data_IF_108702280661
#
_entry.id   IF_108702280661
#
_cell.length_a   1.000
_cell.length_b   1.000
_cell.length_c   1.000
_cell.angle_alpha   90.00
_cell.angle_beta   90.00
_cell.angle_gamma   90.00
#
_symmetry.space_group_name_H-M   'P 1'
#
loop_
_entity.id
_entity.type
_entity.pdbx_description
1 polymer ?
#
# COMPACT_ATOMS: atom_id res chain seq x y z
N UNK A 1 -0.11 24.37 15.12
CA UNK A 1 0.54 24.47 13.78
C UNK A 1 1.01 23.67 13.49
N UNK A 2 1.39 21.96 14.02
CA UNK A 2 2.16 20.56 13.38
C UNK A 2 0.91 19.87 13.19
N UNK A 3 -0.02 19.88 13.44
CA UNK A 3 -1.13 19.11 13.09
C UNK A 3 -1.57 19.75 11.56
N UNK A 4 -2.04 20.72 11.38
CA UNK A 4 -1.87 21.72 10.55
C UNK A 4 -1.30 21.38 8.92
N UNK A 5 0.00 21.77 9.45
CA UNK A 5 1.43 21.18 8.26
C UNK A 5 1.03 20.31 7.99
N UNK A 6 1.08 18.55 9.01
CA UNK A 6 0.81 17.35 8.56
C UNK A 6 -0.45 17.07 7.88
N UNK A 7 -1.34 17.66 7.89
CA UNK A 7 -2.67 17.42 6.54
C UNK A 7 -2.53 17.84 5.92
N UNK A 8 -1.97 19.38 5.66
CA UNK A 8 -0.82 19.69 4.20
C UNK A 8 -0.94 18.41 3.00
N UNK A 9 0.62 17.89 4.03
CA UNK A 9 1.77 17.28 4.01
C UNK A 9 0.64 15.80 2.57
N UNK A 10 -0.58 15.52 3.93
CA UNK A 10 -1.20 14.17 3.90
C UNK A 10 -1.71 14.65 2.41
N UNK A 11 -2.47 15.84 2.41
CA UNK A 11 -3.71 16.00 0.82
C UNK A 11 -2.43 16.26 -0.07
N UNK A 12 -1.49 16.48 -0.50
CA UNK A 12 -0.38 17.02 -1.70
C UNK A 12 -0.02 15.19 -1.70
N UNK A 13 0.50 14.94 -0.91
CA UNK A 13 1.07 13.56 -1.10
C UNK A 13 0.02 12.43 -1.56
N UNK A 14 -0.66 11.76 -0.80
CA UNK A 14 -2.23 11.18 -1.38
C UNK A 14 -3.23 11.33 -2.69
N UNK A 15 -3.12 12.98 -2.71
CA UNK A 15 -4.00 13.41 -3.70
C UNK A 15 -3.62 13.19 -5.00
N UNK A 16 -2.30 13.53 -4.93
CA UNK A 16 -1.34 13.60 -6.36
C UNK A 16 -0.78 12.00 -6.63
N UNK A 17 -0.78 11.06 -5.72
CA UNK A 17 -0.67 9.71 -6.04
C UNK A 17 -1.90 9.12 -6.19
N UNK A 18 -3.04 9.62 -6.07
CA UNK A 18 -4.74 9.22 -6.57
C UNK A 18 -4.70 9.41 -8.00
N UNK A 19 -4.42 11.17 -8.13
CA UNK A 19 -4.64 12.05 -9.51
C UNK A 19 -3.83 10.99 -10.48
N UNK A 20 -2.57 10.65 -10.50
CA UNK A 20 -1.58 9.79 -11.14
C UNK A 20 -1.74 8.76 -11.39
N UNK A 21 -2.47 7.99 -10.80
CA UNK A 21 -2.53 6.60 -10.91
C UNK A 21 -2.56 5.98 -11.92
N UNK A 22 -3.83 6.37 -13.07
CA UNK A 22 -4.08 6.05 -14.51
C UNK A 22 -2.78 5.64 -15.23
N UNK A 23 -1.65 7.06 -14.76
CA UNK A 23 -0.45 6.81 -15.81
C UNK A 23 0.58 5.94 -15.03
N UNK A 24 0.54 5.19 -14.04
CA UNK A 24 1.77 4.51 -13.42
C UNK A 24 1.15 2.82 -13.65
N UNK A 25 0.24 2.55 -13.84
CA UNK A 25 -0.18 1.27 -14.25
C UNK A 25 0.18 0.59 -15.87
N UNK A 26 -0.70 -0.75 -15.95
CA UNK A 26 0.46 -0.85 -16.93
C UNK A 26 -0.62 -0.04 -17.81
N UNK A 27 0.03 0.08 -19.40
CA UNK A 27 -0.58 0.39 -20.57
C UNK A 27 -1.98 -0.23 -20.85
N UNK A 28 -1.79 -1.35 -20.89
CA UNK A 28 -2.93 -2.30 -21.37
C UNK A 28 -3.83 -2.78 -20.49
N UNK A 29 -4.36 -1.65 -19.04
CA UNK A 29 -4.82 -2.22 -18.45
C UNK A 29 -5.46 -0.37 -18.27
N UNK A 30 -7.01 0.07 -18.22
CA UNK A 30 -7.49 1.32 -18.10
C UNK A 30 -8.48 1.13 -17.17
N UNK A 31 -8.80 1.65 -16.32
CA UNK A 31 -9.28 2.05 -15.23
C UNK A 31 -9.95 0.39 -14.79
N UNK A 32 -9.14 -0.43 -14.57
CA UNK A 32 -9.08 -1.81 -14.34
C UNK A 32 -9.54 -2.64 -15.26
N UNK A 33 -9.75 -1.94 -16.67
CA UNK A 33 -10.62 -3.15 -17.69
C UNK A 33 -9.22 -3.58 -19.14
N UNK A 34 -9.05 -4.42 -18.99
CA UNK A 34 -8.01 -5.01 -19.98
C UNK A 34 -8.16 -5.05 -21.46
N UNK A 35 -7.14 -3.74 -21.82
CA UNK A 35 -7.67 -3.17 -23.14
C UNK A 35 -6.43 -3.56 -24.25
N UNK A 36 -7.00 -4.10 -25.76
CA UNK A 36 -5.37 -4.88 -26.60
C UNK A 36 -4.89 -3.36 -26.75
N UNK A 37 -3.30 -3.80 -27.31
CA UNK A 37 -2.66 -2.99 -27.32
C UNK A 37 -2.89 -1.63 -28.50
N UNK A 38 -3.27 -2.58 -29.50
CA UNK A 38 -4.18 -1.16 -30.83
C UNK A 38 -5.05 0.07 -29.88
N UNK A 39 -5.80 -0.18 -29.34
CA UNK A 39 -6.55 0.36 -28.24
C UNK A 39 -6.14 1.29 -27.35
N UNK A 40 -4.93 0.99 -26.65
CA UNK A 40 -4.08 1.72 -25.78
C UNK A 40 -4.03 3.20 -26.01
N UNK A 41 -4.32 3.47 -26.82
CA UNK A 41 -3.96 5.18 -27.23
C UNK A 41 -6.04 5.71 -28.25
N UNK A 42 -6.84 4.98 -27.98
CA UNK A 42 -7.87 5.07 -28.40
C UNK A 42 -8.28 6.71 -27.98
N UNK A 43 -9.04 7.50 -28.54
CA UNK A 43 -9.27 8.92 -28.48
C UNK A 43 -10.05 9.13 -26.60
N UNK A 44 -11.36 8.20 -26.50
CA UNK A 44 -11.40 8.11 -25.59
C UNK A 44 -10.44 7.68 -24.17
N UNK A 45 -10.15 7.05 -24.35
CA UNK A 45 -8.81 5.93 -23.63
C UNK A 45 -8.22 7.66 -23.12
N UNK A 46 -7.64 8.02 -23.31
CA UNK A 46 -6.87 9.14 -23.21
C UNK A 46 -7.49 10.35 -23.08
N UNK A 47 -8.36 10.56 -23.44
CA UNK A 47 -9.34 11.66 -22.57
C UNK A 47 -10.08 11.24 -21.52
N UNK A 48 -10.47 9.95 -21.06
CA UNK A 48 -11.07 9.60 -19.76
C UNK A 48 -9.79 9.27 -18.59
N UNK A 49 -8.62 9.42 -18.90
CA UNK A 49 -7.51 9.74 -17.97
C UNK A 49 -6.97 11.06 -17.96
N UNK A 50 -7.17 11.87 -18.84
CA UNK A 50 -6.97 13.35 -18.49
C UNK A 50 -8.08 13.74 -17.98
N UNK A 51 -9.30 13.68 -18.31
CA UNK A 51 -10.53 14.15 -17.34
C UNK A 51 -10.36 13.85 -15.88
N UNK A 52 -9.72 12.57 -15.54
CA UNK A 52 -9.90 11.89 -13.97
C UNK A 52 -8.66 12.44 -13.38
N UNK A 53 -7.70 12.83 -13.85
CA UNK A 53 -6.50 13.75 -13.43
C UNK A 53 -6.84 15.02 -12.97
N UNK A 54 -6.86 15.92 -13.75
CA UNK A 54 -7.48 17.26 -14.30
C UNK A 54 -8.89 17.70 -12.75
N UNK A 55 -9.88 16.67 -13.11
CA UNK A 55 -10.66 16.47 -12.34
C UNK A 55 -10.08 16.58 -10.53
N UNK A 56 -9.64 15.23 -10.30
CA UNK A 56 -8.65 15.12 -9.22
C UNK A 56 -7.44 16.40 -8.46
N UNK A 57 -7.13 16.73 -9.18
CA UNK A 57 -6.28 17.61 -9.36
C UNK A 57 -7.16 19.23 -8.83
N UNK A 58 -7.96 19.43 -9.59
CA UNK A 58 -9.32 20.96 -9.53
C UNK A 58 -9.53 20.37 -8.06
N UNK A 59 -10.15 19.15 -7.54
CA UNK A 59 -11.10 19.19 -6.13
C UNK A 59 -9.77 19.48 -5.24
N UNK A 60 -8.44 18.60 -5.14
CA UNK A 60 -7.25 18.84 -4.77
C UNK A 60 -6.92 20.40 -4.28
N UNK A 61 -6.97 20.45 -5.07
CA UNK A 61 -6.65 22.36 -4.84
C UNK A 61 -7.53 22.80 -4.03
N UNK A 62 -9.10 22.56 -4.37
CA UNK A 62 -9.87 23.48 -3.50
C UNK A 62 -10.17 22.60 -2.78
N UNK A 63 -10.20 21.82 -1.86
CA UNK A 63 -10.16 21.28 -0.53
C UNK A 63 -8.87 21.94 0.41
N UNK A 64 -7.75 21.90 -0.78
CA UNK A 64 -6.40 22.42 0.17
C UNK A 64 -6.45 23.74 0.47
N UNK A 65 -7.45 24.57 -0.56
CA UNK A 65 -7.62 26.38 -0.49
C UNK A 65 -8.28 26.57 0.53
N UNK A 66 -9.26 25.34 0.65
CA UNK A 66 -10.46 25.52 1.68
C UNK A 66 -9.99 25.25 3.24
N UNK A 67 -9.58 24.72 3.58
CA UNK A 67 -9.11 24.08 4.24
C UNK A 67 -7.85 25.01 5.07
N UNK A 68 -7.07 25.73 4.04
CA UNK A 68 -5.89 26.72 4.74
C UNK A 68 -6.56 27.74 5.03
N UNK A 69 -7.61 28.19 4.25
CA UNK A 69 -8.83 29.40 4.07
C UNK A 69 -9.18 29.30 5.80
N UNK A 70 -9.91 28.04 6.34
CA UNK A 70 -10.56 27.75 7.55
C UNK A 70 -9.89 27.85 7.85
N UNK A 71 -8.60 27.29 8.28
CA UNK A 71 -7.60 27.63 9.59
C UNK A 71 -6.89 28.76 9.52
N UNK A 72 -7.08 29.98 8.64
CA UNK A 72 -6.73 31.33 8.94
C UNK A 72 -7.69 32.25 9.38
N UNK A 73 -9.06 31.95 9.26
CA UNK A 73 -10.03 32.04 9.56
C UNK A 73 -10.15 31.68 11.14
N UNK A 74 -10.24 30.35 11.58
CA UNK A 74 -10.85 29.98 12.62
C UNK A 74 -9.71 30.05 14.20
N UNK A 75 -8.37 29.54 13.66
CA UNK A 75 -7.51 29.23 14.34
C UNK A 75 -7.79 28.03 16.06
N UNK A 76 -8.35 27.15 15.01
CA UNK A 76 -8.28 26.22 15.81
C UNK A 76 -6.93 25.23 16.43
N UNK A 77 -7.43 23.96 16.93
CA UNK A 77 -6.44 23.13 18.40
C UNK A 77 -6.15 22.59 16.73
N UNK A 78 -4.97 21.39 17.33
CA UNK A 78 -4.12 21.14 16.17
C UNK A 78 -5.22 19.62 16.16
N UNK A 79 -6.20 19.46 17.02
CA UNK A 79 -6.49 18.29 17.51
C UNK A 79 -8.01 18.10 16.40
N UNK A 80 -8.83 19.33 16.37
CA UNK A 80 -9.38 19.53 15.58
C UNK A 80 -9.14 19.78 14.04
N UNK A 81 -7.63 20.37 13.61
CA UNK A 81 -7.31 20.05 12.44
C UNK A 81 -6.85 18.89 11.87
N UNK A 82 -6.07 18.07 12.21
CA UNK A 82 -5.96 17.13 12.20
C UNK A 82 -7.51 15.98 11.78
N UNK A 83 -8.38 16.06 12.61
CA UNK A 83 -9.80 15.10 12.25
C UNK A 83 -10.49 16.11 11.00
N UNK A 84 -10.72 17.32 10.61
CA UNK A 84 -10.99 17.70 9.67
C UNK A 84 -9.95 17.29 8.37
N UNK A 85 -8.54 17.13 8.49
CA UNK A 85 -7.97 16.72 7.44
C UNK A 85 -8.33 15.27 7.13
N UNK A 86 -8.32 14.70 8.24
CA UNK A 86 -8.60 13.29 7.72
C UNK A 86 -9.62 12.78 7.35
N UNK A 87 -10.85 13.67 7.49
CA UNK A 87 -12.08 13.71 7.19
C UNK A 87 -12.35 13.98 5.93
N UNK A 88 -11.74 15.12 5.60
CA UNK A 88 -11.41 15.77 3.90
C UNK A 88 -10.73 15.21 3.16
N UNK A 89 -9.47 14.06 3.21
CA UNK A 89 -8.66 13.15 2.63
C UNK A 89 -9.48 12.00 2.16
N UNK A 90 -10.40 11.24 3.80
CA UNK A 90 -11.10 10.43 3.01
C UNK A 90 -12.14 10.59 2.10
N UNK A 91 -12.81 11.92 2.09
CA UNK A 91 -13.73 12.47 0.82
C UNK A 91 -13.19 12.61 -0.04
N UNK A 92 -11.66 12.92 -0.17
CA UNK A 92 -11.07 12.95 -1.61
C UNK A 92 -10.72 11.23 -2.05
N UNK A 93 -10.50 10.39 -1.50
CA UNK A 93 -10.50 8.94 -1.47
C UNK A 93 -12.01 8.69 -2.12
N UNK A 94 -12.77 8.78 -1.64
CA UNK A 94 -14.04 8.37 -2.18
C UNK A 94 -14.52 8.97 -3.23
N UNK A 95 -14.46 10.69 -4.09
CA UNK A 95 -14.83 11.40 -5.09
C UNK A 95 -13.77 10.59 -6.24
N UNK A 96 -12.60 9.94 -5.99
CA UNK A 96 -11.67 9.03 -6.66
C UNK A 96 -12.03 7.76 -6.78
N UNK A 97 -12.77 7.15 -6.26
CA UNK A 97 -13.32 5.63 -6.18
C UNK A 97 -14.53 5.74 -7.02
N UNK A 98 -15.42 7.41 -6.87
CA UNK A 98 -16.82 7.09 -7.89
C UNK A 98 -16.34 7.34 -9.01
N UNK A 99 -15.28 8.17 -9.44
CA UNK A 99 -14.81 8.78 -10.64
C UNK A 99 -14.27 7.67 -11.68
N UNK A 100 -13.44 7.07 -10.22
CA UNK A 100 -12.79 5.19 -10.98
C UNK A 100 -13.82 4.18 -11.50
N UNK A 101 -15.17 4.30 -10.63
CA UNK A 101 -16.34 3.37 -11.48
C UNK A 101 -16.81 4.20 -12.01
N UNK A 102 -17.01 5.43 -12.65
CA UNK A 102 -17.59 6.00 -13.66
C UNK A 102 -16.77 5.56 -15.15
N UNK A 103 -15.60 5.76 -14.71
CA UNK A 103 -14.52 5.37 -16.08
C UNK A 103 -14.36 4.10 -16.23
N UNK A 104 -14.31 3.00 -15.59
CA UNK A 104 -14.26 1.45 -15.58
C UNK A 104 -15.40 1.35 -16.58
N UNK A 105 -16.92 1.92 -15.97
CA UNK A 105 -17.95 1.55 -16.49
C UNK A 105 -17.70 2.07 -17.68
N UNK A 106 -17.83 3.40 -18.34
CA UNK A 106 -17.24 3.61 -19.85
C UNK A 106 -16.45 2.98 -20.24
N UNK A 107 -14.87 2.29 -20.23
CA UNK A 107 -14.17 2.07 -20.57
C UNK A 107 -14.98 0.48 -21.01
N UNK A 108 -15.68 -0.31 -20.06
CA UNK A 108 -16.41 -1.20 -20.54
C UNK A 108 -17.23 -1.49 -21.56
N UNK A 109 -18.21 -0.05 -20.99
CA UNK A 109 -19.10 -0.66 -22.27
C UNK A 109 -18.40 -0.26 -23.68
N UNK A 110 -17.45 0.60 -23.59
CA UNK A 110 -16.97 1.35 -24.87
C UNK A 110 -16.22 -0.64 -25.67
N UNK A 111 -15.66 -1.12 -25.12
CA UNK A 111 -14.74 -2.53 -25.32
C UNK A 111 -15.99 -3.54 -25.44
N UNK A 112 -16.85 -3.29 -25.32
CA UNK A 112 -18.29 -4.25 -25.83
C UNK A 112 -18.52 -3.43 -26.84
N UNK A 113 -18.78 -2.17 -27.20
CA UNK A 113 -19.17 -2.04 -28.45
C UNK A 113 -18.56 -1.89 -29.42
N UNK A 114 -17.39 -1.50 -29.49
CA UNK A 114 -16.12 -2.11 -30.46
C UNK A 114 -15.78 -3.11 -30.58
N UNK A 115 -16.36 -4.19 -29.81
CA UNK A 115 -15.82 -5.22 -29.76
C UNK A 115 -14.23 -5.78 -29.36
N UNK A 116 -13.46 -5.06 -28.76
CA UNK A 116 -11.84 -4.88 -28.60
C UNK A 116 -11.34 -6.62 -28.27
N UNK A 117 -10.69 -6.76 -29.66
CA UNK A 117 -9.82 -7.77 -29.15
C UNK A 117 -10.81 -9.36 -29.91
N UNK A 118 -12.18 -9.23 -30.13
CA UNK A 118 -12.37 -9.97 -30.70
C UNK A 118 -12.26 -10.73 -32.04
N UNK A 119 -11.60 -10.32 -32.37
CA UNK A 119 -10.68 -10.90 -33.87
C UNK A 119 -8.82 -11.45 -33.62
N UNK A 120 -8.67 -11.17 -32.34
CA UNK A 120 -7.39 -11.47 -31.90
C UNK A 120 -7.52 -12.83 -30.83
N UNK A 121 -6.34 -13.47 -31.09
CA UNK A 121 -6.49 -14.70 -30.66
C UNK A 121 -5.41 -14.62 -29.60
N UNK A 122 -6.29 -15.18 -28.21
CA UNK A 122 -5.47 -14.65 -27.01
C UNK A 122 -4.64 -15.89 -26.46
N UNK A 123 -3.73 -15.34 -25.90
CA UNK A 123 -2.45 -16.39 -25.47
C UNK A 123 -1.71 -16.01 -24.19
N UNK A 124 -1.68 -17.39 -23.83
CA UNK A 124 -1.05 -16.91 -22.13
C UNK A 124 0.53 -17.46 -22.07
N UNK A 125 1.01 -16.51 -21.54
CA UNK A 125 2.79 -17.32 -21.94
C UNK A 125 2.91 -17.57 -20.32
N UNK A 126 3.87 -18.50 -20.01
CA UNK A 126 4.37 -19.10 -18.93
C UNK A 126 5.95 -19.53 -19.29
N UNK A 127 6.80 -19.18 -18.76
CA UNK A 127 8.14 -19.15 -18.95
C UNK A 127 8.93 -19.45 -17.20
N UNK A 128 8.90 -20.67 -16.87
CA UNK A 128 9.50 -21.14 -16.05
C UNK A 128 10.88 -20.77 -15.27
N UNK A 129 12.01 -20.72 -16.86
CA UNK A 129 13.18 -19.73 -16.55
C UNK A 129 13.10 -18.31 -15.63
N UNK A 130 11.98 -17.63 -16.08
CA UNK A 130 11.93 -16.26 -15.12
C UNK A 130 11.91 -16.61 -13.70
N UNK A 131 11.23 -17.24 -13.27
CA UNK A 131 11.07 -17.92 -11.88
C UNK A 131 12.38 -17.98 -11.22
N UNK A 132 13.17 -18.43 -11.92
CA UNK A 132 14.65 -18.46 -11.50
C UNK A 132 15.31 -17.16 -11.54
N UNK A 133 14.78 -16.58 -12.03
CA UNK A 133 15.98 -14.94 -11.95
C UNK A 133 15.25 -14.13 -11.20
N UNK A 134 14.23 -14.60 -10.15
CA UNK A 134 13.69 -13.68 -9.19
C UNK A 134 14.64 -13.48 -7.70
N UNK A 135 14.91 -11.72 -7.72
CA UNK A 135 15.64 -11.14 -7.28
C UNK A 135 14.86 -10.93 -5.95
N UNK A 136 14.21 -11.31 -5.14
CA UNK A 136 13.48 -10.88 -3.84
C UNK A 136 14.07 -11.31 -2.93
N UNK A 137 14.39 -10.66 -2.19
CA UNK A 137 14.65 -10.30 -0.54
C UNK A 137 14.74 -11.71 0.31
N UNK A 138 15.87 -12.53 0.24
CA UNK A 138 15.39 -13.71 0.93
C UNK A 138 14.51 -13.72 2.36
N UNK A 139 14.07 -14.63 2.76
CA UNK A 139 12.80 -14.43 3.64
C UNK A 139 14.07 -14.54 5.34
N UNK A 140 14.81 -14.82 5.03
CA UNK A 140 15.94 -14.84 6.31
C UNK A 140 16.12 -13.73 6.98
N UNK A 141 16.54 -12.76 6.40
CA UNK A 141 16.17 -11.30 6.40
C UNK A 141 15.19 -10.61 7.53
N UNK A 142 13.58 -11.22 7.49
CA UNK A 142 12.91 -10.73 8.03
C UNK A 142 12.98 -11.50 9.65
N UNK A 143 13.92 -12.29 9.83
CA UNK A 143 14.23 -12.82 11.27
C UNK A 143 14.66 -11.94 11.74
N UNK A 144 15.48 -10.88 11.61
CA UNK A 144 16.48 -9.92 12.19
C UNK A 144 15.40 -9.53 13.17
N UNK A 145 14.80 -8.80 12.19
CA UNK A 145 13.24 -7.81 13.23
C UNK A 145 12.90 -8.62 14.29
N UNK A 146 12.02 -9.49 13.80
CA UNK A 146 11.97 -10.94 14.93
C UNK A 146 12.42 -11.03 16.26
N UNK A 147 14.12 -11.31 16.17
CA UNK A 147 15.19 -11.27 17.22
C UNK A 147 14.85 -10.25 17.98
N UNK A 148 15.40 -9.06 17.20
CA UNK A 148 14.67 -7.80 18.13
C UNK A 148 13.69 -7.69 19.38
N UNK A 149 12.65 -8.19 18.84
CA UNK A 149 11.15 -8.10 18.98
C UNK A 149 11.30 -9.20 20.35
N UNK A 150 11.66 -10.30 20.24
CA UNK A 150 11.95 -11.21 21.53
C UNK A 150 12.86 -10.96 22.05
N UNK A 151 14.31 -9.87 22.02
CA UNK A 151 15.15 -9.61 23.05
C UNK A 151 14.16 -8.56 23.70
N UNK A 152 13.66 -7.70 23.14
CA UNK A 152 12.67 -6.66 23.89
C UNK A 152 11.55 -7.21 24.85
N UNK A 153 10.90 -8.17 24.25
CA UNK A 153 9.76 -8.88 25.41
C UNK A 153 10.64 -9.40 26.49
N UNK A 154 11.90 -9.87 26.64
CA UNK A 154 13.00 -10.38 27.15
C UNK A 154 13.01 -9.62 28.36
N UNK A 155 13.62 -8.51 27.71
CA UNK A 155 13.94 -7.35 28.65
C UNK A 155 13.10 -6.58 29.31
N UNK A 156 11.48 -6.35 28.48
CA UNK A 156 10.72 -6.01 29.47
C UNK A 156 10.08 -6.78 30.44
N UNK A 157 10.08 -8.36 30.31
CA UNK A 157 9.96 -9.49 31.74
C UNK A 157 11.23 -9.09 32.91
N UNK A 158 12.05 -8.65 32.51
CA UNK A 158 13.68 -8.17 33.14
C UNK A 158 13.43 -7.46 34.13
N UNK A 159 12.35 -6.16 33.53
CA UNK A 159 12.53 -4.87 34.25
C UNK A 159 10.93 -4.58 34.56
N UNK A 160 10.11 -5.62 34.94
CA UNK A 160 8.40 -5.47 35.17
C UNK A 160 8.59 -5.10 36.49
N UNK A 161 9.34 -5.39 37.72
CA UNK A 161 9.34 -4.55 38.74
C UNK A 161 9.26 -3.34 38.79
N UNK A 162 10.36 -2.46 37.98
CA UNK A 162 10.48 -1.26 37.70
C UNK A 162 9.46 -0.63 36.98
N UNK A 163 8.36 -1.45 36.43
CA UNK A 163 7.26 -0.60 35.10
C UNK A 163 6.79 0.26 36.02
N UNK A 164 6.06 1.06 35.16
CA UNK A 164 4.81 1.82 36.25
C UNK A 164 3.53 1.11 36.44
N UNK A 165 2.63 1.33 37.12
CA UNK A 165 1.31 0.69 37.49
C UNK A 165 0.48 0.78 36.05
N UNK A 166 0.75 1.79 35.44
CA UNK A 166 -0.12 2.40 34.29
C UNK A 166 0.57 2.42 32.84
N UNK A 167 0.32 1.36 31.95
CA UNK A 167 1.00 1.23 31.07
C UNK A 167 0.61 1.73 29.54
N UNK A 168 1.32 2.65 28.95
CA UNK A 168 0.88 3.49 27.66
C UNK A 168 0.55 2.59 26.81
N UNK A 169 -0.54 2.77 26.51
CA UNK A 169 -1.43 1.72 24.92
C UNK A 169 -1.37 2.79 23.56
N UNK A 170 -1.90 4.02 23.87
CA UNK A 170 -1.93 4.77 22.63
C UNK A 170 -0.89 5.74 22.92
N UNK A 171 -0.50 6.83 21.33
CA UNK A 171 -0.04 8.24 21.84
C UNK A 171 -0.41 8.76 20.74
N UNK A 172 -0.40 9.82 21.46
CA UNK A 172 -1.44 11.01 20.48
C UNK A 172 -0.47 12.09 19.76
N UNK A 173 -1.19 12.79 18.74
CA UNK A 173 -0.01 13.26 17.85
C UNK A 173 1.12 14.02 18.25
N UNK A 174 1.00 14.43 19.34
CA UNK A 174 2.10 15.23 20.03
C UNK A 174 3.05 14.38 20.50
N UNK A 175 3.06 12.82 20.11
CA UNK A 175 3.70 11.67 20.59
C UNK A 175 3.57 11.85 22.00
N UNK A 176 2.81 12.09 22.72
CA UNK A 176 2.74 11.90 24.41
C UNK A 176 1.54 10.62 24.75
N UNK A 177 1.95 10.00 25.26
CA UNK A 177 0.61 8.61 25.87
C UNK A 177 -1.00 9.39 26.35
N UNK A 178 -1.57 9.11 25.60
CA UNK A 178 -3.22 9.83 26.09
C UNK A 178 -3.87 8.58 26.24
N UNK A 179 -3.65 6.90 26.31
CA UNK A 179 -4.46 6.13 26.75
C UNK A 179 -3.11 5.10 27.38
N UNK A 180 -4.27 4.82 29.01
CA UNK A 180 -3.58 3.79 30.09
C UNK A 180 -4.50 2.91 29.69
N UNK A 181 -3.04 1.75 30.39
CA UNK A 181 -3.87 0.26 31.21
C UNK A 181 -2.89 -0.23 32.71
N UNK A 182 -3.33 -0.90 33.26
CA UNK A 182 -3.76 -1.60 34.26
C UNK A 182 -2.16 -2.77 33.92
N UNK A 183 -0.93 -2.28 34.82
CA UNK A 183 0.01 -3.31 34.71
C UNK A 183 -0.57 -4.80 34.70
N UNK A 184 0.05 -5.43 34.10
CA UNK A 184 -0.11 -7.08 34.33
C UNK A 184 0.85 -7.52 33.48
N UNK A 185 1.15 -8.97 33.28
CA UNK A 185 2.07 -10.11 32.92
C UNK A 185 2.16 -9.42 30.80
N UNK A 186 0.22 -9.42 30.63
CA UNK A 186 0.12 -8.96 29.51
C UNK A 186 0.18 -7.86 28.42
N UNK A 187 -0.56 -6.75 29.57
CA UNK A 187 -0.17 -5.74 29.15
C UNK A 187 1.18 -5.24 28.81
N UNK A 188 2.00 -5.11 29.97
CA UNK A 188 3.38 -4.81 29.61
C UNK A 188 3.83 -5.22 28.21
N UNK A 189 3.79 -6.67 27.47
CA UNK A 189 4.17 -6.95 26.62
C UNK A 189 3.43 -6.59 25.12
N UNK A 190 1.99 -5.74 25.50
CA UNK A 190 0.82 -5.97 24.13
C UNK A 190 2.06 -5.37 23.02
N UNK A 191 2.61 -4.36 23.27
CA UNK A 191 2.89 -3.42 22.00
C UNK A 191 4.31 -4.17 21.23
N UNK A 192 4.73 -4.98 21.89
CA UNK A 192 5.94 -6.29 21.42
C UNK A 192 5.29 -7.37 20.80
N UNK A 193 3.86 -7.49 20.91
CA UNK A 193 3.21 -8.48 20.67
C UNK A 193 2.63 -8.35 19.61
N UNK A 194 2.33 -7.03 19.59
CA UNK A 194 1.55 -6.40 17.98
C UNK A 194 2.50 -6.42 17.03
N UNK A 195 3.52 -5.94 17.24
CA UNK A 195 5.02 -5.51 16.80
C UNK A 195 5.05 -7.16 16.24
N UNK A 196 5.17 -8.17 16.73
CA UNK A 196 5.76 -9.38 16.08
C UNK A 196 4.47 -9.98 15.11
N UNK A 197 3.46 -10.22 15.35
CA UNK A 197 1.97 -10.00 14.32
C UNK A 197 2.57 -9.43 13.41
N UNK A 198 2.86 -8.20 13.10
CA UNK A 198 2.86 -7.11 11.62
C UNK A 198 4.11 -7.85 11.12
N UNK A 199 5.10 -8.36 11.36
CA UNK A 199 6.34 -8.68 11.58
C UNK A 199 6.41 -10.11 10.46
N UNK A 200 5.29 -11.35 11.35
CA UNK A 200 4.70 -12.24 10.66
C UNK A 200 4.36 -12.12 9.46
N UNK A 201 3.01 -10.98 9.84
CA UNK A 201 2.38 -10.92 8.38
C UNK A 201 3.29 -10.29 7.38
N UNK A 202 4.11 -9.37 7.28
CA UNK A 202 4.72 -8.63 6.45
C UNK A 202 5.79 -9.58 5.86
N UNK A 203 6.14 -10.70 6.71
CA UNK A 203 7.16 -12.12 6.09
C UNK A 203 6.32 -13.03 5.48
N UNK A 204 4.83 -13.44 5.89
CA UNK A 204 4.13 -13.83 5.22
C UNK A 204 3.52 -13.54 3.86
N UNK A 205 3.06 -11.88 3.81
CA UNK A 205 3.26 -11.45 2.15
C UNK A 205 4.08 -11.80 1.37
N UNK A 206 5.44 -11.81 1.97
CA UNK A 206 6.69 -11.77 0.80
C UNK A 206 6.83 -13.28 0.74
N UNK A 207 6.59 -13.96 1.27
CA UNK A 207 6.86 -15.64 1.09
C UNK A 207 5.49 -16.06 0.06
N UNK A 208 4.21 -15.47 0.86
CA UNK A 208 3.09 -15.89 -0.24
C UNK A 208 3.27 -15.22 -1.82
N UNK A 209 3.62 -14.52 -1.89
CA UNK A 209 4.18 -13.40 -2.82
C UNK A 209 5.76 -13.96 -4.01
N UNK A 210 5.95 -14.78 -3.05
CA UNK A 210 7.14 -15.37 -3.69
C UNK A 210 6.91 -16.47 -4.50
N UNK A 211 5.71 -16.81 -3.41
CA UNK A 211 5.05 -18.50 -4.24
C UNK A 211 3.70 -17.91 -5.45
N UNK A 212 3.72 -16.96 -5.63
CA UNK A 212 2.77 -16.54 -6.39
C UNK A 212 3.57 -16.42 -8.14
N UNK A 213 2.48 -16.70 -9.20
CA UNK A 213 2.66 -16.83 -10.24
C UNK A 213 3.25 -15.48 -10.96
N UNK A 214 4.35 -15.45 -11.95
CA UNK A 214 4.47 -14.76 -12.74
C UNK A 214 3.23 -14.13 -13.96
N UNK A 215 2.80 -13.19 -14.15
CA UNK A 215 2.01 -12.94 -15.47
C UNK A 215 3.24 -12.31 -16.76
N UNK A 216 3.12 -13.24 -17.63
CA UNK A 216 3.90 -12.46 -18.77
C UNK A 216 2.81 -11.97 -19.74
N UNK A 217 2.97 -11.03 -20.24
CA UNK A 217 2.38 -10.53 -21.74
C UNK A 217 3.10 -11.19 -22.67
N UNK A 218 2.08 -11.61 -23.37
CA UNK A 218 1.99 -12.00 -25.24
C UNK A 218 2.81 -11.20 -26.04
N UNK A 219 2.15 -9.94 -25.84
CA UNK A 219 2.81 -9.28 -27.06
C UNK A 219 3.54 -8.18 -26.29
N UNK A 220 3.99 -8.30 -25.04
CA UNK A 220 5.38 -7.22 -24.58
C UNK A 220 6.36 -8.26 -23.78
N UNK A 221 6.34 -9.68 -23.96
CA UNK A 221 7.15 -10.69 -22.99
C UNK A 221 8.37 -9.71 -22.49
N UNK A 222 9.09 -8.90 -23.18
CA UNK A 222 10.54 -8.83 -22.21
C UNK A 222 10.08 -7.96 -21.54
N UNK A 223 9.74 -7.06 -21.50
CA UNK A 223 8.92 -5.66 -20.57
C UNK A 223 7.85 -6.26 -19.46
N UNK A 224 7.21 -7.14 -19.96
CA UNK A 224 6.18 -7.53 -18.56
C UNK A 224 7.76 -8.26 -17.70
N UNK A 225 8.27 -9.23 -18.16
CA UNK A 225 9.34 -9.72 -17.77
C UNK A 225 10.15 -9.14 -16.28
N UNK A 226 10.64 -8.08 -17.22
CA UNK A 226 11.09 -6.76 -16.34
C UNK A 226 10.72 -5.97 -15.53
N UNK A 227 9.27 -6.09 -15.94
CA UNK A 227 8.42 -5.11 -14.36
C UNK A 227 8.03 -6.05 -14.07
N UNK A 228 7.47 -7.33 -13.69
CA UNK A 228 7.60 -8.42 -12.93
C UNK A 228 8.46 -8.76 -11.95
N UNK A 229 9.79 -8.99 -12.55
CA UNK A 229 11.15 -9.22 -11.34
C UNK A 229 11.22 -8.04 -10.98
N UNK A 230 11.40 -6.62 -11.24
CA UNK A 230 11.38 -5.71 -10.41
C UNK A 230 10.53 -5.22 -9.28
N UNK A 231 9.10 -5.36 -10.03
CA UNK A 231 8.14 -5.30 -8.60
C UNK A 231 7.74 -6.53 -7.60
N UNK A 232 8.66 -7.35 -8.10
CA UNK A 232 9.06 -8.60 -6.88
C UNK A 232 10.20 -7.95 -5.50
N UNK A 233 11.55 -7.50 -7.06
CA UNK A 233 12.45 -7.50 -6.27
C UNK A 233 12.04 -6.08 -4.82
N UNK A 234 11.99 -4.85 -5.65
CA UNK A 234 11.80 -3.46 -4.75
C UNK A 234 10.16 -3.77 -3.84
N UNK A 235 9.56 -4.48 -3.91
CA UNK A 235 8.25 -4.81 -2.86
C UNK A 235 8.84 -5.33 -1.90
N UNK A 236 9.55 -6.70 -1.87
CA UNK A 236 10.67 -7.23 -0.62
C UNK A 236 11.10 -6.08 -0.23
N UNK A 237 12.31 -5.39 -1.18
CA UNK A 237 12.82 -4.40 -0.32
C UNK A 237 12.43 -3.03 0.44
N UNK A 238 10.62 -2.78 -0.17
CA UNK A 238 10.14 -1.89 0.63
C UNK A 238 9.28 -2.33 1.60
N UNK A 239 8.81 -3.42 1.38
CA UNK A 239 8.36 -4.30 3.23
C UNK A 239 9.21 -5.07 3.90
N UNK A 240 10.39 -4.55 4.13
CA UNK A 240 11.72 -4.95 4.92
C UNK A 240 11.58 -3.58 5.41
N UNK A 241 12.22 -2.27 4.64
CA UNK A 241 11.99 -1.40 5.16
C UNK A 241 10.88 -0.51 6.02
N UNK A 242 9.70 -1.27 5.38
CA UNK A 242 8.78 -0.50 6.59
C UNK A 242 8.69 -1.63 7.65
N UNK A 243 8.84 -2.89 7.34
CA UNK A 243 9.46 -3.94 9.16
C UNK A 243 10.45 -3.30 9.78
N UNK A 244 11.42 -2.65 9.23
CA UNK A 244 12.39 -2.31 10.13
C UNK A 244 11.82 -0.73 10.79
N UNK A 245 11.46 0.30 9.99
CA UNK A 245 10.84 1.03 10.54
C UNK A 245 9.71 1.15 11.50
N UNK A 246 9.00 -0.31 11.24
CA UNK A 246 7.69 -0.20 12.67
C UNK A 246 8.86 -0.77 13.55
N UNK A 247 9.53 -1.36 13.36
CA UNK A 247 10.86 -2.03 14.98
C UNK A 247 11.21 -0.98 15.65
N UNK A 248 11.80 -0.07 15.16
CA UNK A 248 12.84 1.01 15.74
C UNK A 248 11.39 1.70 16.20
N UNK A 249 10.51 2.25 15.90
CA UNK A 249 9.49 2.94 16.49
C UNK A 249 8.73 1.90 17.44
N UNK A 250 8.29 1.11 17.20
CA UNK A 250 7.90 -0.05 18.39
C UNK A 250 8.59 -0.37 19.28
N UNK A 251 10.03 -0.21 19.36
CA UNK A 251 10.73 -0.69 20.00
C UNK A 251 11.35 0.41 21.05
N UNK A 252 11.22 1.49 20.25
CA UNK A 252 12.13 2.63 20.92
C UNK A 252 10.46 3.26 22.04
N UNK A 253 9.09 3.46 21.47
CA UNK A 253 7.78 3.27 22.41
C UNK A 253 7.93 2.30 23.59
N UNK A 254 8.09 0.98 23.37
CA UNK A 254 8.63 0.51 24.18
C UNK A 254 9.31 0.52 25.42
N UNK A 255 10.62 1.38 25.04
CA UNK A 255 11.64 1.67 25.91
C UNK A 255 11.13 2.37 26.76
N UNK A 256 10.58 3.81 26.40
CA UNK A 256 10.07 4.72 26.92
C UNK A 256 8.84 4.23 28.08
N UNK A 257 7.89 3.58 27.52
CA UNK A 257 7.35 2.61 28.78
C UNK A 257 8.37 2.24 29.81
N UNK A 258 9.48 1.45 29.66
CA UNK A 258 10.34 1.23 30.39
C UNK A 258 11.36 2.27 31.27
N UNK A 259 11.62 3.35 30.46
CA UNK A 259 11.78 4.68 31.57
C UNK A 259 11.64 5.93 30.95
N UNK A 260 11.00 6.23 31.86
CA UNK A 260 10.24 7.39 31.59
C UNK A 260 11.16 8.49 31.20
N UNK A 261 12.38 8.81 31.60
CA UNK A 261 13.04 10.09 31.30
C UNK A 261 13.91 10.00 30.18
N UNK A 262 14.01 9.06 29.55
CA UNK A 262 14.72 8.27 28.29
C UNK A 262 14.60 8.98 27.15
N UNK A 263 14.01 10.01 26.77
CA UNK A 263 14.20 11.52 25.50
C UNK A 263 13.34 12.15 26.28
N UNK A 264 13.72 13.37 25.39
CA UNK A 264 12.85 14.75 25.14
C UNK A 264 11.48 14.38 24.65
N UNK A 265 10.50 15.05 24.64
CA UNK A 265 9.43 15.11 23.55
C UNK A 265 9.43 15.33 22.51
N UNK A 266 10.51 16.65 22.33
CA UNK A 266 11.33 16.84 21.16
C UNK A 266 11.78 15.44 20.28
N UNK A 267 12.46 14.39 20.89
CA UNK A 267 12.94 13.83 20.37
C UNK A 267 11.44 12.59 20.05
N UNK A 268 10.52 12.75 20.72
CA UNK A 268 9.81 11.76 20.22
C UNK A 268 8.58 12.57 19.22
N UNK A 269 8.49 13.19 19.11
CA UNK A 269 7.79 13.74 17.52
C UNK A 269 9.16 13.93 16.41
N UNK A 270 10.36 13.91 16.58
CA UNK A 270 11.23 13.42 15.52
C UNK A 270 10.83 12.29 15.14
N UNK A 271 10.84 11.43 15.96
CA UNK A 271 10.80 9.99 15.62
C UNK A 271 9.36 9.71 14.72
N UNK A 272 8.62 9.93 15.18
CA UNK A 272 7.32 10.14 14.66
C UNK A 272 7.38 10.75 12.81
N UNK A 273 7.64 11.57 13.13
CA UNK A 273 8.02 12.63 11.95
C UNK A 273 9.04 11.85 11.19
N UNK A 274 10.12 11.34 11.32
CA UNK A 274 11.26 10.74 10.84
C UNK A 274 10.16 9.32 9.86
N UNK A 275 9.52 8.51 10.53
CA UNK A 275 8.91 7.12 10.63
C UNK A 275 8.21 7.71 9.42
N UNK A 276 7.18 8.39 9.25
CA UNK A 276 6.25 9.12 8.04
C UNK A 276 6.96 9.74 7.28
N UNK A 277 8.29 10.29 7.25
CA UNK A 277 8.82 11.03 6.14
C UNK A 277 9.74 10.06 5.42
N UNK A 278 10.07 8.81 6.13
CA UNK A 278 11.14 8.18 5.06
C UNK A 278 9.98 7.18 4.88
N UNK A 279 9.28 6.78 5.12
CA UNK A 279 8.03 5.71 4.50
C UNK A 279 7.29 6.61 3.44
N UNK A 280 7.22 7.61 3.25
CA UNK A 280 6.26 8.20 2.12
C UNK A 280 8.14 8.53 0.64
N UNK A 281 9.02 8.60 1.12
CA UNK A 281 10.01 8.41 0.46
C UNK A 281 9.97 7.17 0.02
N UNK A 282 10.17 6.06 0.66
CA UNK A 282 10.36 4.74 0.13
C UNK A 282 9.45 4.63 -0.89
N UNK A 283 7.56 4.92 -0.67
CA UNK A 283 6.73 4.55 -1.36
C UNK A 283 6.85 5.36 -3.12
N UNK A 284 7.23 6.42 -2.81
CA UNK A 284 7.81 7.33 -3.88
C UNK A 284 8.43 6.82 -4.85
N UNK A 285 9.96 6.59 -3.98
CA UNK A 285 10.82 5.96 -5.12
C UNK A 285 10.44 4.73 -5.58
N UNK A 286 9.83 3.80 -4.72
CA UNK A 286 9.36 2.52 -5.33
C UNK A 286 8.42 2.87 -6.51
N UNK A 287 7.65 3.53 -6.60
CA UNK A 287 6.52 4.27 -7.34
C UNK A 287 6.93 4.79 -8.70
N UNK A 288 7.88 5.57 -8.39
CA UNK A 288 9.06 6.64 -9.46
C UNK A 288 9.82 4.96 -10.64
N UNK A 289 10.30 4.25 -9.80
CA UNK A 289 11.23 3.31 -9.77
C UNK A 289 10.47 2.22 -10.86
N UNK A 290 9.24 1.49 -10.78
CA UNK A 290 8.51 0.96 -11.20
C UNK A 290 7.90 1.51 -12.56
N UNK A 291 7.50 2.96 -12.43
CA UNK A 291 7.18 3.75 -13.71
C UNK A 291 8.06 4.01 -14.93
N UNK A 292 9.24 4.09 -14.38
CA UNK A 292 10.54 4.13 -15.31
C UNK A 292 10.89 2.94 -16.06
N UNK A 293 10.43 1.59 -15.64
CA UNK A 293 10.71 0.41 -16.40
C UNK A 293 9.51 0.09 -17.04
N UNK A 294 8.47 0.64 -17.31
CA UNK A 294 7.09 0.48 -17.74
C UNK A 294 7.54 1.45 -19.34
N UNK A 295 8.10 2.35 -19.39
CA UNK A 295 8.52 3.16 -20.47
C UNK A 295 9.46 3.08 -21.60
N UNK A 296 9.08 1.04 -21.77
CA UNK A 296 10.17 1.31 -22.85
C UNK A 296 9.41 2.22 -24.01
N UNK A 297 10.19 3.35 -24.31
CA UNK A 297 9.25 4.28 -25.48
C UNK A 297 9.91 3.68 -26.64
N UNK A 298 9.36 2.98 -27.72
CA UNK A 298 9.02 2.50 -28.73
C UNK A 298 9.27 1.28 -29.33
N UNK A 299 8.80 0.29 -28.66
CA UNK A 299 8.83 -1.03 -28.88
C UNK A 299 7.40 -1.11 -30.02
N UNK A 300 8.32 -1.47 -31.06
CA UNK A 300 7.18 -1.74 -32.18
C UNK A 300 6.11 -2.97 -31.88
N UNK A 301 4.86 -2.48 -31.84
CA UNK A 301 4.03 -3.15 -31.52
C UNK A 301 3.70 -4.16 -32.52
N UNK A 302 4.04 -5.18 -32.60
CA UNK A 302 4.02 -6.47 -33.17
C UNK A 302 2.52 -6.76 -33.67
N UNK A 303 2.34 -6.56 -34.63
CA UNK A 303 0.57 -6.52 -34.89
C UNK A 303 0.19 -8.42 -35.61
N UNK A 304 0.96 -8.98 -34.27
CA UNK A 304 0.64 -10.00 -34.52
C UNK A 304 -0.67 -11.51 -34.82
N UNK A 305 -1.44 -10.28 -34.79
CA UNK A 305 -3.03 -10.97 -34.32
C UNK A 305 -3.11 -11.70 -33.14
N UNK A 306 -2.18 -11.61 -31.63
CA UNK A 306 -2.34 -12.03 -31.11
C UNK A 306 -2.72 -10.93 -29.57
N UNK A 307 -2.96 -11.56 -28.89
CA UNK A 307 -3.25 -10.56 -27.36
C UNK A 307 -3.16 -11.14 -26.10
N UNK A 308 -3.26 -10.76 -24.92
CA UNK A 308 -2.76 -11.34 -23.65
C UNK A 308 -4.50 -12.09 -23.19
N UNK A 309 -4.50 -13.18 -22.89
CA UNK A 309 -5.72 -13.28 -22.02
C UNK A 309 -6.67 -11.99 -21.24
N UNK A 310 -7.79 -12.13 -21.64
CA UNK A 310 -8.84 -10.88 -21.12
C UNK A 310 -9.50 -11.99 -19.62
N UNK A 311 -8.56 -11.36 -18.77
CA UNK A 311 -9.22 -11.71 -17.29
C UNK A 311 -10.18 -10.81 -16.58
N UNK A 312 -11.02 -9.90 -17.12
CA UNK A 312 -11.88 -9.31 -16.69
C UNK A 312 -12.90 -9.82 -16.26
N UNK A 313 -13.31 -10.92 -16.15
CA UNK A 313 -14.22 -11.71 -15.48
C UNK A 313 -13.94 -12.21 -14.29
N UNK A 314 -12.89 -11.97 -14.25
CA UNK A 314 -12.25 -12.54 -12.59
C UNK A 314 -12.25 -11.48 -11.66
N UNK A 315 -12.39 -10.05 -12.26
CA UNK A 315 -11.95 -8.83 -11.66
C UNK A 315 -13.23 -7.86 -11.43
N UNK A 316 -13.54 -8.10 -10.17
CA UNK A 316 -15.18 -7.63 -9.70
C UNK A 316 -14.55 -5.77 -9.73
N UNK A 317 -15.47 -5.08 -10.17
CA UNK A 317 -15.38 -3.85 -10.75
C UNK A 317 -13.73 -3.15 -10.82
N UNK A 318 -13.12 -4.28 -11.51
CA UNK A 318 -11.62 -4.08 -11.81
C UNK A 318 -10.64 -3.91 -10.43
N UNK A 319 -10.87 -4.06 -9.84
CA UNK A 319 -10.18 -3.75 -8.13
C UNK A 319 -10.37 -5.26 -7.59
N UNK A 320 -11.14 -6.00 -7.45
CA UNK A 320 -10.94 -7.46 -6.29
C UNK A 320 -11.15 -8.85 -7.02
N UNK A 321 -9.85 -8.89 -7.35
CA UNK A 321 -9.78 -10.15 -7.71
C UNK A 321 -10.19 -11.59 -7.51
N UNK A 322 -11.43 -12.63 -7.81
CA UNK A 322 -11.91 -13.74 -7.36
C UNK A 322 -11.59 -14.61 -8.57
N UNK A 323 -10.64 -15.25 -8.64
CA UNK A 323 -10.39 -16.89 -9.44
C UNK A 323 -9.79 -18.31 -8.58
N UNK A 324 -11.19 -19.06 -8.54
CA UNK A 324 -10.69 -20.33 -7.88
C UNK A 324 -9.50 -21.08 -8.65
N UNK A 325 -9.75 -20.98 -10.41
CA UNK A 325 -8.92 -21.43 -10.77
C UNK A 325 -7.15 -21.37 -11.09
N UNK A 326 -7.46 -20.07 -10.09
CA UNK A 326 -5.81 -19.50 -10.17
C UNK A 326 -4.98 -20.28 -8.80
N UNK A 327 -4.23 -20.62 -8.00
CA UNK A 327 -3.09 -21.03 -7.63
C UNK A 327 -3.01 -19.51 -6.79
N UNK A 328 -2.44 -18.67 -7.53
CA UNK A 328 -2.25 -17.69 -6.54
C UNK A 328 -2.58 -16.57 -5.74
N UNK A 329 -2.27 -16.35 -4.52
CA UNK A 329 -2.87 -15.80 -3.32
C UNK A 329 -2.60 -14.28 -3.57
N UNK A 330 -1.08 -14.09 -4.12
CA UNK A 330 -1.06 -12.32 -4.68
C UNK A 330 -1.01 -12.48 -6.00
N UNK A 331 -1.92 -11.42 -6.51
CA UNK A 331 -1.92 -10.86 -7.63
C UNK A 331 -1.82 -9.34 -8.13
N UNK A 332 -1.03 -9.22 -8.97
CA UNK A 332 -0.56 -8.05 -9.76
C UNK A 332 -2.13 -6.89 -9.67
N UNK A 333 -1.88 -5.70 -8.89
CA UNK A 333 -3.35 -4.69 -8.92
C UNK A 333 -3.21 -4.35 -10.77
N UNK A 334 -4.89 -4.15 -11.17
CA UNK A 334 -5.07 -3.03 -11.81
C UNK A 334 -5.19 -2.05 -11.83
N UNK A 335 -5.56 -1.59 -10.70
CA UNK A 335 -5.81 -0.04 -10.08
C UNK A 335 -5.36 0.17 -9.12
N UNK A 336 -3.48 1.35 -9.41
CA UNK A 336 -2.42 0.87 -8.45
C UNK A 336 -1.62 0.45 -8.86
N UNK A 337 -0.45 0.61 -7.92
CA UNK A 337 1.04 0.20 -7.85
C UNK A 337 1.09 -0.91 -6.82
N UNK A 338 1.75 -2.46 -6.95
CA UNK A 338 1.86 -3.60 -6.50
C UNK A 338 0.78 -5.05 -6.07
N UNK A 339 0.75 -5.18 -5.12
CA UNK A 339 -0.02 -6.62 -5.37
C UNK A 339 -1.72 -6.49 -4.25
N UNK A 340 -2.44 -7.48 -4.58
CA UNK A 340 -3.70 -7.52 -4.62
C UNK A 340 -3.30 -8.94 -3.82
N UNK A 341 -4.90 -9.44 -3.34
CA UNK A 341 -4.99 -10.79 -3.26
C UNK A 341 -5.95 -11.40 -3.63
N UNK A 342 -6.30 -12.51 -3.81
CA UNK A 342 -6.97 -13.48 -4.46
C UNK A 342 -7.81 -13.85 -3.24
N UNK A 343 -9.53 -13.57 -3.44
CA UNK A 343 -10.31 -14.05 -2.04
C UNK A 343 -11.16 -15.43 -3.02
N UNK A 344 -10.74 -15.45 -4.14
CA UNK A 344 -10.57 -17.03 -3.68
C UNK A 344 -10.11 -18.21 -3.07
N UNK A 345 -8.96 -17.63 -2.23
CA UNK A 345 -8.20 -18.55 -1.21
C UNK A 345 -8.23 -18.30 -0.11
N UNK A 346 -8.72 -19.25 0.37
CA UNK A 346 -8.98 -18.94 2.05
C UNK A 346 -7.40 -18.31 2.20
N UNK A 347 -6.31 -18.75 2.56
CA UNK A 347 -4.97 -18.44 3.02
C UNK A 347 -5.21 -17.32 2.33
N UNK A 348 -5.85 -16.44 1.45
CA UNK A 348 -5.68 -14.87 1.46
C UNK A 348 -6.50 -13.95 2.50
N UNK A 349 -7.44 -14.25 3.02
CA UNK A 349 -8.24 -14.17 3.86
C UNK A 349 -7.51 -14.24 5.40
N UNK A 350 -6.99 -15.26 5.26
CA UNK A 350 -6.81 -15.37 6.50
C UNK A 350 -5.59 -14.49 6.65
N UNK A 351 -4.63 -14.01 5.82
CA UNK A 351 -3.65 -13.39 5.25
C UNK A 351 -3.80 -11.86 6.13
N UNK A 352 -4.72 -11.78 5.03
CA UNK A 352 -5.40 -9.99 5.88
C UNK A 352 -6.34 -9.83 7.18
N UNK A 353 -6.87 -10.78 7.04
CA UNK A 353 -8.02 -10.67 8.64
C UNK A 353 -7.14 -11.13 10.25
N UNK A 354 -6.68 -12.61 9.67
CA UNK A 354 -5.88 -12.91 10.48
C UNK A 354 -4.80 -11.86 11.95
N UNK A 355 -4.01 -11.50 11.18
CA UNK A 355 -3.16 -10.70 11.66
C UNK A 355 -3.85 -9.44 12.22
N UNK A 356 -5.27 -9.14 11.88
CA UNK A 356 -6.01 -7.40 12.30
C UNK A 356 -7.13 -8.15 14.10
N UNK A 357 -7.14 -9.87 13.49
CA UNK A 357 -7.92 -10.60 14.40
C UNK A 357 -7.36 -10.81 15.66
N UNK A 358 -6.02 -10.93 15.30
CA UNK A 358 -5.04 -10.93 16.71
C UNK A 358 -4.76 -9.75 17.75
N UNK A 359 -4.48 -8.43 16.36
CA UNK A 359 -4.15 -7.43 16.97
C UNK A 359 -5.29 -6.67 17.94
N UNK A 360 -6.56 -7.11 17.68
CA UNK A 360 -8.04 -7.07 18.44
C UNK A 360 -7.84 -7.47 19.75
N UNK A 361 -8.04 -8.90 19.17
CA UNK A 361 -7.60 -9.58 20.63
C UNK A 361 -6.83 -9.23 21.40
N UNK A 362 -5.33 -8.96 21.18
CA UNK A 362 -4.12 -8.28 22.14
C UNK A 362 -4.76 -7.13 22.96
N UNK A 363 -4.92 -6.05 21.90
CA UNK A 363 -5.80 -4.93 22.62
C UNK A 363 -6.95 -5.45 23.74
N UNK A 364 -7.71 -5.88 23.20
CA UNK A 364 -8.98 -6.17 24.60
C UNK A 364 -8.43 -6.74 25.82
N UNK A 365 -7.31 -8.25 25.57
CA UNK A 365 -6.81 -8.64 27.11
C UNK A 365 -5.45 -7.70 27.51
N UNK A 366 -5.08 -6.61 26.58
CA UNK A 366 -4.37 -6.13 27.70
C UNK A 366 -4.19 -5.03 28.50
#
# INVERSE_FOLDING_TARGET
MDGYIFSLVMFALIGLLQAFVPYWIKETIVFGVTVPDQQVYHPIVKASKKIYTSTLLGILIIIVAGYVLWELNSRVNDELAIIVGITLQFILIGISMVMYFIFHNKITKLKKAEEWGADLKQVKVTDWSVRARDEMLPIFYFLLPIFVVGGLIMYTYMQYPLLPEKIATHWGPNGQPDAFTDKNRFSVIALPLILLVMQIMFAGIIELTRRSGIKISATRTQQSIRQQLAMRKYSSWLMFLMTMLITILFSFLQLTTIHNDLVSESVMLIMFISFIFITIIGVIAFAVKLSSLGEAKGTNYSSSGITDVDEDQYWIGGLVYFNRNDPSVFVEKRFGVGWTVNLARPTAIACIFGPIVLIILISIFS
#
